data_IF_869819489307
#
_entry.id   IF_869819489307
#
_cell.length_a   1.000
_cell.length_b   1.000
_cell.length_c   1.000
_cell.angle_alpha   90.00
_cell.angle_beta   90.00
_cell.angle_gamma   90.00
#
_symmetry.space_group_name_H-M   'P 1'
#
loop_
_entity.id
_entity.type
_entity.pdbx_description
1 polymer ?
#
# COMPACT_ATOMS: atom_id res chain seq x y z
N UNK A 1 25.55 -4.96 24.60
CA UNK A 1 25.31 -3.66 24.30
C UNK A 1 23.74 -3.68 23.98
N UNK A 2 22.48 -3.14 24.74
CA UNK A 2 21.04 -3.37 24.62
C UNK A 2 20.86 -2.24 23.60
N UNK A 3 20.64 -2.77 22.06
CA UNK A 3 20.02 -1.42 21.68
C UNK A 3 18.39 -1.48 22.18
N UNK A 4 18.11 -0.36 22.49
CA UNK A 4 16.86 -0.21 23.08
C UNK A 4 15.72 -0.18 21.85
N UNK A 5 15.36 -1.18 21.26
CA UNK A 5 13.98 -1.24 20.10
C UNK A 5 12.98 -0.49 21.08
N UNK A 6 13.19 0.94 20.87
CA UNK A 6 11.81 1.58 20.55
C UNK A 6 11.56 0.97 19.22
N UNK A 7 10.63 -0.13 19.46
CA UNK A 7 9.74 -0.39 18.26
C UNK A 7 8.98 0.52 18.46
N UNK A 8 8.61 1.97 17.75
CA UNK A 8 7.33 2.82 17.41
C UNK A 8 6.60 1.86 16.93
N UNK A 9 5.42 2.37 18.06
CA UNK A 9 4.12 1.37 18.28
C UNK A 9 3.22 0.99 17.16
N UNK A 10 3.80 0.77 15.76
CA UNK A 10 3.88 0.78 14.23
C UNK A 10 4.45 -0.48 13.65
N UNK A 11 5.06 -1.18 14.09
CA UNK A 11 5.63 -2.45 14.31
C UNK A 11 7.03 -2.06 13.73
N UNK A 12 7.51 -3.03 13.09
CA UNK A 12 8.98 -3.30 12.13
C UNK A 12 8.38 -2.84 10.82
N UNK A 13 8.72 -1.40 10.16
CA UNK A 13 8.65 -1.77 8.57
C UNK A 13 8.95 -3.06 7.53
N UNK A 14 7.96 -3.67 6.95
CA UNK A 14 8.30 -4.65 6.44
C UNK A 14 8.68 -4.66 4.95
N UNK A 15 10.06 -3.85 5.38
CA UNK A 15 11.05 -4.37 4.22
C UNK A 15 11.20 -5.92 3.39
N UNK A 16 11.32 -5.52 2.27
CA UNK A 16 11.46 -6.81 1.32
C UNK A 16 10.30 -8.12 1.61
N UNK A 17 8.84 -7.35 1.56
CA UNK A 17 7.80 -8.28 1.71
C UNK A 17 6.62 -7.65 0.75
N UNK A 18 6.05 -8.53 0.53
CA UNK A 18 4.91 -8.47 -0.58
C UNK A 18 3.58 -8.79 0.01
N UNK A 19 2.74 -7.38 -0.25
CA UNK A 19 1.25 -7.60 0.82
C UNK A 19 0.28 -7.50 -0.67
N UNK A 20 -0.87 -8.94 -0.32
CA UNK A 20 -2.07 -8.51 -1.18
C UNK A 20 -3.14 -8.40 -0.59
N UNK A 21 -3.95 -7.56 -1.10
CA UNK A 21 -5.51 -6.84 -0.53
C UNK A 21 -6.23 -8.39 -0.12
N UNK A 22 -6.61 -8.23 0.86
CA UNK A 22 -7.63 -9.33 1.15
C UNK A 22 -8.98 -8.72 1.55
N UNK A 23 -9.56 -7.44 1.61
CA UNK A 23 -10.47 -6.99 2.42
C UNK A 23 -10.47 -5.66 2.09
N UNK A 24 -11.51 -4.59 2.03
CA UNK A 24 -11.80 -3.77 2.05
C UNK A 24 -12.65 -2.69 2.15
N UNK A 25 -13.32 -3.13 3.14
CA UNK A 25 -14.58 -2.73 3.84
C UNK A 25 -15.16 -1.41 3.80
N UNK A 26 -15.96 -0.89 2.97
CA UNK A 26 -16.33 0.04 2.95
C UNK A 26 -16.23 1.35 2.22
N UNK A 27 -14.83 0.87 1.19
CA UNK A 27 -13.65 1.65 0.67
C UNK A 27 -13.75 1.53 -0.59
N UNK A 28 -12.93 0.45 -1.47
CA UNK A 28 -13.45 0.33 -3.01
C UNK A 28 -13.86 -0.78 -2.96
N UNK A 29 -14.28 -1.21 -4.30
CA UNK A 29 -14.92 -2.49 -5.06
C UNK A 29 -13.99 -2.73 -5.95
N UNK A 30 -12.83 -3.65 -5.46
CA UNK A 30 -12.05 -4.02 -6.80
C UNK A 30 -12.79 -4.01 -8.10
N UNK A 31 -12.43 -4.22 -9.70
CA UNK A 31 -12.53 -5.29 -10.81
C UNK A 31 -12.19 -6.73 -10.36
N UNK A 32 -13.56 -7.26 -11.06
CA UNK A 32 -13.32 -8.76 -10.87
C UNK A 32 -12.32 -9.15 -11.28
N UNK A 33 -11.99 -10.17 -10.24
CA UNK A 33 -10.18 -11.07 -10.91
C UNK A 33 -9.03 -9.94 -10.98
N UNK A 34 -8.81 -8.81 -10.47
CA UNK A 34 -7.81 -8.25 -9.80
C UNK A 34 -7.98 -8.11 -8.52
N UNK A 35 -6.61 -8.08 -7.88
CA UNK A 35 -6.14 -7.70 -6.81
C UNK A 35 -5.06 -6.86 -6.34
N UNK A 36 -5.18 -6.04 -5.44
CA UNK A 36 -4.61 -4.82 -5.18
C UNK A 36 -3.08 -5.53 -4.50
N UNK A 37 -1.88 -5.35 -5.02
CA UNK A 37 -0.49 -5.76 -4.29
C UNK A 37 0.56 -4.46 -4.07
N UNK A 38 0.57 -4.51 -2.84
CA UNK A 38 2.28 -4.03 -2.49
C UNK A 38 3.46 -4.62 -2.31
N UNK A 39 4.32 -4.35 -2.84
CA UNK A 39 5.83 -4.68 -2.80
C UNK A 39 6.91 -3.51 -1.99
N UNK A 40 7.10 -3.76 -0.91
CA UNK A 40 8.37 -2.94 -0.32
C UNK A 40 9.64 -3.86 -0.53
N UNK A 41 10.89 -2.90 -1.03
CA UNK A 41 12.02 -3.29 -1.09
C UNK A 41 12.70 -2.20 -0.60
N UNK A 42 13.56 -2.27 0.35
CA UNK A 42 14.62 -0.81 0.61
C UNK A 42 13.44 0.04 1.10
N UNK A 43 13.80 1.34 1.14
CA UNK A 43 12.90 2.83 0.67
C UNK A 43 12.12 2.61 -0.22
N UNK A 44 11.82 1.84 -1.45
CA UNK A 44 10.51 1.83 -2.21
C UNK A 44 9.80 1.39 -2.34
N UNK A 45 8.44 1.40 -2.48
CA UNK A 45 7.36 0.72 -2.79
C UNK A 45 6.66 0.74 -4.39
N UNK A 46 6.38 -0.77 -4.82
CA UNK A 46 5.94 -0.76 -6.10
C UNK A 46 4.37 -1.49 -5.66
N UNK A 47 3.14 -0.84 -6.13
CA UNK A 47 1.89 -1.05 -6.06
C UNK A 47 1.14 -1.27 -7.46
N UNK A 48 0.34 -1.92 -7.43
CA UNK A 48 -0.33 -2.89 -8.51
C UNK A 48 -1.72 -2.98 -8.26
N UNK A 49 -3.17 -2.33 -8.92
CA UNK A 49 -4.49 -2.99 -8.41
C UNK A 49 -5.11 -3.03 -9.62
N UNK A 50 -4.92 -2.20 -11.22
CA UNK A 50 -5.64 -2.64 -12.13
C UNK A 50 -4.52 -2.80 -13.16
N UNK A 51 -4.10 -2.04 -13.87
CA UNK A 51 -3.13 -2.47 -15.40
C UNK A 51 -2.03 -2.04 -14.82
N UNK A 52 -1.93 -0.86 -14.62
CA UNK A 52 -0.41 -0.43 -13.85
C UNK A 52 0.26 -0.27 -12.80
N UNK A 53 1.22 -0.53 -12.94
CA UNK A 53 2.55 -0.51 -11.91
C UNK A 53 2.47 0.74 -11.01
N UNK A 54 2.11 0.91 -10.06
CA UNK A 54 2.96 2.56 -9.38
C UNK A 54 4.24 2.32 -8.97
N UNK A 55 5.44 2.49 -8.95
CA UNK A 55 6.11 3.06 -8.01
C UNK A 55 7.11 4.01 -7.82
N UNK A 56 7.82 4.20 -6.15
CA UNK A 56 7.47 5.50 -5.70
C UNK A 56 9.30 4.95 -4.74
N UNK A 57 9.65 6.06 -3.80
CA UNK A 57 10.05 6.07 -2.72
C UNK A 57 9.45 5.68 -1.34
N UNK A 58 9.24 5.53 -0.74
CA UNK A 58 8.42 5.81 0.47
C UNK A 58 9.42 5.30 1.78
N UNK A 59 8.37 6.40 2.75
CA UNK A 59 8.61 6.68 4.10
C UNK A 59 7.51 5.79 4.92
N UNK A 60 7.76 5.10 5.87
CA UNK A 60 6.65 4.74 6.95
C UNK A 60 7.04 5.47 8.76
N UNK A 61 7.49 6.39 8.53
CA UNK A 61 7.99 7.29 9.74
C UNK A 61 7.15 7.59 10.14
N UNK A 62 6.67 7.52 11.24
CA UNK A 62 5.47 8.25 12.39
C UNK A 62 4.37 7.51 12.17
N UNK A 63 4.37 6.25 12.06
CA UNK A 63 3.25 5.32 11.51
C UNK A 63 2.15 5.92 10.56
N UNK A 64 2.72 6.49 9.20
CA UNK A 64 1.92 6.71 7.83
C UNK A 64 2.72 6.18 6.66
N UNK A 65 2.46 5.97 5.71
CA UNK A 65 3.15 5.51 4.59
C UNK A 65 3.29 6.71 3.30
N UNK A 66 3.68 7.40 3.51
CA UNK A 66 3.93 8.63 2.91
C UNK A 66 4.96 8.69 1.18
N UNK A 67 4.51 9.15 0.65
CA UNK A 67 5.03 8.70 -1.44
C UNK A 67 5.20 9.87 -1.90
N UNK A 68 6.81 10.17 -1.97
CA UNK A 68 7.39 11.24 -2.19
C UNK A 68 7.45 11.84 -3.69
N UNK A 69 7.67 10.57 -4.17
CA UNK A 69 7.96 9.94 -6.24
C UNK A 69 7.30 9.03 -6.50
N UNK A 70 6.16 8.86 -6.69
CA UNK A 70 4.72 8.10 -7.13
C UNK A 70 4.97 8.21 -9.06
N UNK A 71 5.43 7.69 -9.61
CA UNK A 71 5.68 6.94 -10.84
C UNK A 71 4.61 6.05 -11.25
N UNK A 72 4.25 5.98 -12.42
CA UNK A 72 3.25 4.87 -12.80
C UNK A 72 3.65 4.41 -14.49
N UNK A 73 3.20 3.45 -14.29
CA UNK A 73 3.35 2.98 -16.08
C UNK A 73 2.34 3.21 -17.60
N UNK A 74 1.90 3.58 -18.37
CA UNK A 74 1.74 4.03 -19.08
C UNK A 74 0.58 2.92 -20.22
N UNK A 75 -0.07 1.92 -19.27
CA UNK A 75 -0.10 1.18 -20.00
C UNK A 75 -1.50 1.17 -20.53
N UNK A 76 -2.62 0.67 -21.91
CA UNK A 76 -3.37 1.28 -22.43
C UNK A 76 -4.61 0.01 -21.94
N UNK A 77 -5.38 0.07 -20.89
CA UNK A 77 -6.34 -1.06 -20.82
C UNK A 77 -7.80 -0.52 -20.08
N UNK A 78 -8.72 -1.19 -20.28
CA UNK A 78 -9.91 -0.86 -20.33
C UNK A 78 -10.06 -0.06 -18.88
N UNK A 79 -11.18 1.58 -18.95
CA UNK A 79 -11.45 2.26 -18.13
C UNK A 79 -11.78 1.79 -16.76
N UNK A 80 -12.23 0.68 -16.17
CA UNK A 80 -12.71 0.34 -14.99
C UNK A 80 -11.29 0.46 -14.41
N UNK A 81 -10.26 -0.78 -15.26
CA UNK A 81 -8.98 -0.73 -14.66
C UNK A 81 -7.77 0.37 -14.54
N UNK A 82 -8.41 1.33 -15.62
CA UNK A 82 -7.68 2.92 -14.84
C UNK A 82 -8.13 3.48 -14.02
N UNK A 83 -9.45 3.27 -13.82
CA UNK A 83 -10.27 4.05 -12.35
C UNK A 83 -9.47 3.37 -11.41
N UNK A 84 -9.28 2.33 -11.05
CA UNK A 84 -8.78 1.82 -10.11
C UNK A 84 -7.13 1.87 -9.96
N UNK A 85 -6.65 1.90 -10.97
CA UNK A 85 -5.06 2.75 -10.65
C UNK A 85 -4.75 4.09 -10.27
N UNK A 86 -6.40 4.99 -10.67
CA UNK A 86 -6.20 6.28 -10.51
C UNK A 86 -6.57 6.37 -9.08
N UNK A 87 -7.70 5.31 -8.41
CA UNK A 87 -7.55 5.11 -6.92
C UNK A 87 -6.71 4.62 -5.80
N UNK A 88 -6.08 3.82 -6.25
CA UNK A 88 -4.61 3.46 -5.72
C UNK A 88 -3.46 4.54 -5.77
N UNK A 89 -3.69 5.37 -6.76
CA UNK A 89 -2.62 6.37 -6.39
C UNK A 89 -3.32 7.40 -5.81
N UNK A 90 -4.42 8.03 -5.45
CA UNK A 90 -5.04 8.55 -4.72
C UNK A 90 -5.09 8.86 -3.56
N UNK A 91 -5.22 7.07 -2.95
CA UNK A 91 -5.24 6.34 -1.60
C UNK A 91 -3.74 6.29 -1.38
N UNK A 92 -2.86 6.36 -2.13
CA UNK A 92 -1.58 6.14 -1.24
C UNK A 92 -1.21 7.45 -0.88
N UNK A 93 -1.36 8.55 -2.09
CA UNK A 93 -0.89 9.63 -2.07
C UNK A 93 -1.51 10.87 -0.49
N UNK A 94 -2.77 10.24 -0.52
CA UNK A 94 -3.25 10.75 1.13
C UNK A 94 -2.75 10.16 2.32
N UNK A 95 -1.27 10.06 2.31
CA UNK A 95 -0.44 9.54 3.06
C UNK A 95 -1.41 8.54 4.44
N UNK A 96 -1.67 7.09 4.24
CA UNK A 96 -2.80 6.33 4.69
C UNK A 96 -1.92 5.99 6.16
N UNK A 97 -2.51 5.92 7.30
CA UNK A 97 -2.00 5.23 8.56
C UNK A 97 -1.45 4.28 8.08
N UNK A 98 -0.53 3.43 8.93
CA UNK A 98 -0.09 1.83 8.58
C UNK A 98 -0.12 1.30 10.09
N UNK A 99 -0.57 -0.06 9.85
CA UNK A 99 -0.77 -0.45 11.15
C UNK A 99 -0.11 -2.11 10.72
N UNK A 100 0.38 -2.70 11.10
CA UNK A 100 0.93 -4.07 10.76
C UNK A 100 0.86 -5.32 11.75
N UNK A 101 0.20 -6.35 12.28
CA UNK A 101 0.38 -7.92 13.16
C UNK A 101 -0.09 -8.76 12.11
N UNK A 102 0.53 -9.87 12.83
CA UNK A 102 0.79 -11.28 12.71
C UNK A 102 0.97 -11.05 11.02
N UNK A 103 1.20 -10.74 9.95
CA UNK A 103 1.52 -10.57 8.72
C UNK A 103 0.40 -10.13 7.80
N UNK A 104 -0.54 -9.13 8.71
CA UNK A 104 -1.62 -8.59 8.37
C UNK A 104 -1.64 -7.40 7.99
N UNK A 105 -1.71 -6.42 7.26
CA UNK A 105 -1.02 -5.26 7.36
C UNK A 105 -2.43 -4.02 6.91
N UNK A 106 -3.06 -3.32 7.85
CA UNK A 106 -4.06 -2.82 7.24
C UNK A 106 -3.36 -0.72 6.73
N UNK A 107 -4.21 0.01 5.91
CA UNK A 107 -3.58 1.30 5.15
C UNK A 107 -5.03 2.06 5.71
N UNK A 108 -5.23 2.62 6.18
CA UNK A 108 -6.18 3.86 6.48
C UNK A 108 -6.24 5.29 6.01
N UNK A 109 -6.92 5.91 5.64
CA UNK A 109 -6.46 7.42 5.45
C UNK A 109 -7.88 8.06 6.38
N UNK A 110 -8.50 7.31 7.06
CA UNK A 110 -9.46 8.23 7.80
C UNK A 110 -11.19 7.82 6.75
N UNK A 111 -11.18 7.78 5.69
CA UNK A 111 -12.50 7.46 4.59
C UNK A 111 -12.28 6.38 4.27
N UNK A 112 -11.05 5.23 3.84
CA UNK A 112 -11.19 4.61 3.40
C UNK A 112 -9.97 3.51 4.39
N UNK A 113 -10.20 1.98 4.28
CA UNK A 113 -9.28 1.10 4.91
C UNK A 113 -9.07 0.04 3.87
N UNK A 114 -8.32 -0.08 3.79
CA UNK A 114 -7.97 -1.66 3.08
C UNK A 114 -6.91 -2.74 4.09
N UNK A 115 -7.01 -4.07 3.97
CA UNK A 115 -6.38 -5.02 4.28
C UNK A 115 -5.89 -5.74 3.73
N UNK A 116 -4.25 -5.88 3.85
CA UNK A 116 -3.74 -6.86 3.26
C UNK A 116 -3.38 -8.04 3.94
N UNK A 117 -2.75 -9.08 3.19
CA UNK A 117 -2.06 -9.95 3.77
C UNK A 117 -0.48 -10.37 3.60
N UNK A 118 0.49 -10.86 3.76
CA UNK A 118 1.85 -11.06 3.63
C UNK A 118 1.78 -12.32 2.71
N UNK A 119 1.88 -11.98 1.72
CA UNK A 119 2.12 -12.91 0.66
C UNK A 119 4.05 -14.04 -0.08
#
# INVERSE_FOLDING_TARGET
MVACACADSYGEFPADKTYSSVDAPDSYTPVGGTTVRLEFVDDRISAEAGCNRLFGTVDTSQGRITVDSLGSTRMACPEALMEQDRWLTAFLTSAPRWSRNDGTMVLDNGSERVVFAET
#
